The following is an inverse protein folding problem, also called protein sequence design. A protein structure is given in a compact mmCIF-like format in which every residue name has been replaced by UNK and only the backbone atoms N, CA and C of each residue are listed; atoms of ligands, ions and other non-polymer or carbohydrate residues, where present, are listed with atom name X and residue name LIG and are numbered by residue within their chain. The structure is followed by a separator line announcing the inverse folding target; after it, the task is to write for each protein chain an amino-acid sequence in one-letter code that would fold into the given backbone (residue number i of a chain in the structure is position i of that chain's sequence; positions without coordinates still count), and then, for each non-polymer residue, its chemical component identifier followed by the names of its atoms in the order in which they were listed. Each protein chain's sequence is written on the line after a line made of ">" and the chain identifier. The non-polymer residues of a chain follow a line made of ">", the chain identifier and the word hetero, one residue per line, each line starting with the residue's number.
data_IF_776010315466
#
_entry.id   IF_776010315466
#
_cell.length_a   1.000
_cell.length_b   1.000
_cell.length_c   1.000
_cell.angle_alpha   90.00
_cell.angle_beta   90.00
_cell.angle_gamma   90.00
#
_symmetry.space_group_name_H-M   'P 1'
#
loop_
_entity.id
_entity.type
_entity.pdbx_description
1 polymer ?
#
# COMPACT_ATOMS: atom_id res chain seq x y z
N UNK A 1 15.21 5.85 0.55
CA UNK A 1 15.05 4.52 1.51
C UNK A 1 16.32 4.69 1.97
N UNK A 2 17.58 4.87 1.34
CA UNK A 2 18.69 4.42 2.10
C UNK A 2 19.45 5.31 2.48
N UNK A 3 18.96 6.91 2.56
CA UNK A 3 18.92 7.73 3.46
C UNK A 3 18.51 7.48 5.45
N UNK A 4 17.76 7.13 5.71
CA UNK A 4 17.30 6.37 6.68
C UNK A 4 18.40 5.40 7.15
N UNK A 5 19.73 5.26 6.75
CA UNK A 5 21.02 4.86 7.39
C UNK A 5 21.13 5.25 8.45
N UNK A 6 21.05 6.83 8.81
CA UNK A 6 21.26 7.56 9.98
C UNK A 6 20.83 6.76 10.87
N UNK A 7 19.20 6.41 11.10
CA UNK A 7 18.55 5.99 11.50
C UNK A 7 19.34 4.41 12.33
N UNK A 8 20.09 3.86 11.62
CA UNK A 8 21.09 2.62 12.01
C UNK A 8 21.56 2.70 13.01
N UNK A 9 22.66 3.90 13.07
CA UNK A 9 23.60 3.84 14.28
C UNK A 9 23.22 5.11 15.16
N UNK A 10 22.14 5.94 14.92
CA UNK A 10 22.04 7.34 15.84
C UNK A 10 20.87 6.86 15.94
N UNK A 11 20.34 7.90 17.34
CA UNK A 11 19.09 8.23 17.42
C UNK A 11 18.46 9.16 17.31
N UNK A 12 18.66 9.05 16.09
CA UNK A 12 18.01 9.99 14.42
C UNK A 12 16.93 9.31 14.35
N UNK A 13 15.34 9.97 14.25
CA UNK A 13 14.19 10.13 13.57
C UNK A 13 14.49 10.17 11.95
N UNK A 14 13.90 9.20 11.09
CA UNK A 14 13.91 9.66 9.80
C UNK A 14 12.77 8.82 9.26
N UNK A 15 12.14 9.94 7.76
CA UNK A 15 11.39 8.88 7.16
C UNK A 15 11.13 9.23 6.11
N UNK A 16 10.65 8.43 5.33
CA UNK A 16 10.59 8.66 3.61
C UNK A 16 9.19 7.84 2.97
N UNK A 17 8.79 8.99 2.15
CA UNK A 17 7.63 8.86 1.81
C UNK A 17 7.39 8.52 0.02
N UNK A 18 6.97 7.60 -0.55
CA UNK A 18 6.52 7.33 -1.60
C UNK A 18 5.43 6.12 -1.95
N UNK A 19 4.98 6.39 -3.37
CA UNK A 19 4.04 5.15 -3.73
C UNK A 19 4.72 3.72 -3.94
N UNK A 20 3.84 2.92 -3.13
CA UNK A 20 3.68 1.10 -2.87
C UNK A 20 4.66 1.12 -4.54
N UNK A 21 4.30 0.74 -5.27
CA UNK A 21 4.76 0.07 -6.82
C UNK A 21 6.05 1.04 -7.30
N UNK A 22 6.03 1.73 -6.95
CA UNK A 22 7.26 2.94 -7.53
C UNK A 22 8.07 3.14 -6.85
N UNK A 23 7.88 2.74 -5.84
CA UNK A 23 8.77 2.76 -4.50
C UNK A 23 9.34 1.35 -3.58
N UNK A 24 8.14 0.95 -3.31
CA UNK A 24 8.65 -0.30 -2.25
C UNK A 24 9.66 -1.18 -3.02
N UNK A 25 9.14 -1.42 -4.53
CA UNK A 25 10.05 -2.37 -5.33
C UNK A 25 11.24 -1.70 -5.70
N UNK A 26 11.01 -0.50 -6.18
CA UNK A 26 12.67 -0.33 -6.68
C UNK A 26 13.32 -0.28 -5.22
N UNK A 27 12.88 0.76 -4.09
CA UNK A 27 13.82 0.73 -2.83
C UNK A 27 13.60 -0.84 -1.85
N UNK A 28 13.81 -1.74 -2.54
CA UNK A 28 13.53 -2.75 -1.83
C UNK A 28 14.41 -3.98 -1.12
N UNK A 29 15.60 -3.69 -2.31
CA UNK A 29 17.26 -3.87 -1.29
C UNK A 29 17.40 -3.24 -0.34
N UNK A 30 17.69 -1.64 -0.22
CA UNK A 30 17.67 -0.84 0.76
C UNK A 30 16.83 -0.74 1.82
N UNK A 31 15.30 -1.26 1.79
CA UNK A 31 14.94 -1.72 2.82
C UNK A 31 14.95 -3.00 2.97
N UNK A 32 15.20 -3.92 2.23
CA UNK A 32 15.55 -5.17 3.22
C UNK A 32 16.64 -5.13 4.22
N UNK A 33 18.01 -4.51 3.66
CA UNK A 33 19.18 -4.20 4.58
C UNK A 33 19.03 -3.42 5.68
N UNK A 34 17.96 -2.07 5.50
CA UNK A 34 17.29 -1.57 6.81
C UNK A 34 17.02 -2.46 7.59
N UNK A 35 15.96 -3.14 7.42
CA UNK A 35 15.32 -4.11 8.18
C UNK A 35 15.97 -5.37 8.84
N UNK A 36 17.04 -6.17 8.21
CA UNK A 36 18.02 -7.01 8.72
C UNK A 36 18.97 -6.42 9.31
N UNK A 37 19.83 -4.98 9.53
CA UNK A 37 20.46 -4.70 10.43
C UNK A 37 19.56 -3.93 11.47
N UNK A 38 18.69 -3.64 11.30
CA UNK A 38 17.78 -2.64 12.78
C UNK A 38 18.26 -1.22 12.70
N UNK A 39 17.44 -0.70 13.67
CA UNK A 39 17.47 0.77 13.78
C UNK A 39 17.80 0.97 15.04
N UNK A 40 18.39 2.39 15.54
CA UNK A 40 18.62 2.68 17.06
C UNK A 40 17.43 3.89 17.33
N UNK A 41 17.54 4.76 16.08
CA UNK A 41 16.88 6.34 15.88
C UNK A 41 15.23 5.33 15.07
N UNK A 42 14.40 5.74 15.28
CA UNK A 42 12.75 5.30 14.82
C UNK A 42 13.00 5.73 12.74
N UNK A 43 12.99 4.86 12.57
CA UNK A 43 12.70 5.23 11.01
C UNK A 43 10.97 4.37 10.08
N UNK A 44 10.25 5.20 9.52
CA UNK A 44 9.21 5.08 9.35
C UNK A 44 9.18 5.27 8.04
N UNK A 45 8.65 4.51 7.10
CA UNK A 45 8.14 4.79 5.68
C UNK A 45 6.78 4.49 5.36
N UNK A 46 6.61 5.73 5.11
CA UNK A 46 5.38 6.17 4.24
C UNK A 46 4.83 5.77 3.25
N UNK A 47 3.46 5.21 2.69
CA UNK A 47 3.40 4.39 1.96
C UNK A 47 2.07 4.67 1.33
N UNK A 48 2.04 4.97 -0.13
CA UNK A 48 0.95 5.45 -0.47
C UNK A 48 0.16 4.22 -1.83
N UNK A 49 -0.63 3.78 -1.33
CA UNK A 49 -1.71 2.27 -1.46
C UNK A 49 -2.99 2.72 -2.38
N UNK A 50 -3.14 1.68 -3.48
CA UNK A 50 -4.40 2.34 -4.31
C UNK A 50 -4.34 0.39 -4.57
N UNK A 51 -5.95 0.02 -3.93
CA UNK A 51 -6.26 -1.09 -4.19
C UNK A 51 -7.46 -1.31 -5.92
N UNK A 52 -7.33 0.15 -6.24
CA UNK A 52 -8.45 0.01 -7.44
C UNK A 52 -8.18 0.55 -8.28
N UNK A 53 -8.92 1.12 -9.71
CA UNK A 53 -8.41 1.22 -10.87
C UNK A 53 -7.97 2.90 -10.66
N UNK A 54 -7.54 3.56 -9.94
CA UNK A 54 -6.83 4.78 -9.90
C UNK A 54 -5.57 5.07 -10.64
N UNK A 55 -4.89 5.21 -9.96
CA UNK A 55 -3.35 5.94 -10.70
C UNK A 55 -2.26 5.13 -10.47
N UNK A 56 -2.80 3.79 -10.32
CA UNK A 56 -1.71 2.65 -10.10
C UNK A 56 -1.77 1.73 -11.43
N UNK A 57 -0.99 1.10 -11.68
CA UNK A 57 -0.92 0.86 -13.14
C UNK A 57 -0.88 -1.24 -13.13
N UNK A 58 -0.53 -1.07 -11.42
CA UNK A 58 -0.85 -2.38 -10.86
C UNK A 58 -1.33 -2.57 -9.50
N UNK A 59 -1.90 -3.69 -9.11
CA UNK A 59 -2.19 -3.25 -7.84
C UNK A 59 -0.65 -4.04 -6.86
N UNK A 60 -0.91 -3.28 -5.62
CA UNK A 60 0.14 -2.90 -4.57
C UNK A 60 0.12 -4.25 -3.63
N UNK A 61 1.40 -4.83 -3.24
CA UNK A 61 1.40 -5.32 -2.21
C UNK A 61 2.13 -5.18 -0.95
N UNK A 62 1.91 -3.98 -0.73
CA UNK A 62 3.39 -3.43 0.51
C UNK A 62 3.23 -4.06 2.00
N UNK A 63 2.03 -4.71 2.72
CA UNK A 63 1.67 -5.83 3.14
C UNK A 63 2.47 -7.16 3.13
N UNK A 64 2.49 -7.66 1.50
CA UNK A 64 3.50 -9.05 2.01
C UNK A 64 5.02 -8.64 1.66
N UNK A 65 5.48 -7.44 1.41
CA UNK A 65 6.67 -7.24 1.83
C UNK A 65 6.95 -6.44 3.02
N UNK A 66 6.14 -6.32 3.65
CA UNK A 66 6.30 -5.86 4.94
C UNK A 66 6.20 -7.73 5.52
N UNK A 67 5.88 -8.32 5.40
CA UNK A 67 5.76 -9.72 5.76
C UNK A 67 7.69 -10.33 5.36
N UNK A 68 7.75 -10.29 4.19
CA UNK A 68 8.54 -10.94 3.39
C UNK A 68 10.33 -10.37 4.36
N UNK A 69 10.51 -9.15 4.57
CA UNK A 69 11.65 -8.23 4.78
C UNK A 69 11.26 -7.90 6.66
N UNK A 70 10.02 -8.35 7.64
CA UNK A 70 9.66 -8.24 8.56
C UNK A 70 9.69 -7.12 9.03
N UNK A 71 9.16 -6.10 8.17
CA UNK A 71 8.67 -4.59 8.53
C UNK A 71 7.19 -4.30 10.21
N UNK A 72 6.96 -3.81 10.88
CA UNK A 72 5.95 -3.45 11.28
C UNK A 72 5.07 -3.15 10.46
N UNK A 73 3.61 -3.13 10.41
CA UNK A 73 2.48 -2.58 9.11
C UNK A 73 1.36 -2.08 10.12
N UNK A 74 1.44 -0.22 9.76
CA UNK A 74 0.44 0.23 10.26
C UNK A 74 -0.47 0.41 9.08
N UNK A 75 -2.07 0.06 9.38
CA UNK A 75 -2.88 0.57 8.57
C UNK A 75 -3.90 1.58 9.20
N UNK A 76 -3.72 2.65 9.82
CA UNK A 76 -4.58 3.41 10.34
C UNK A 76 -6.20 3.82 10.05
N UNK A 77 -7.37 4.09 10.97
CA UNK A 77 -8.50 4.95 10.49
C UNK A 77 -8.37 5.56 9.91
N UNK A 78 -8.80 5.70 8.82
CA UNK A 78 -8.84 7.03 7.68
C UNK A 78 -9.38 8.09 8.42
N UNK A 79 -9.13 8.89 9.52
CA UNK A 79 -9.08 10.26 9.85
C UNK A 79 -7.38 11.01 10.46
N UNK A 80 -7.62 12.08 10.72
CA UNK A 80 -6.23 12.85 11.14
C UNK A 80 -6.06 12.77 12.28
N UNK A 81 -6.32 12.94 13.30
CA UNK A 81 -6.70 12.35 14.43
C UNK A 81 -5.63 10.89 14.49
N UNK A 82 -6.01 10.08 14.05
CA UNK A 82 -5.78 8.28 13.72
C UNK A 82 -4.44 8.68 13.19
N UNK A 83 -4.35 9.35 11.96
CA UNK A 83 -3.37 9.02 11.00
C UNK A 83 -2.12 10.00 11.67
N UNK A 84 -2.34 10.95 12.24
CA UNK A 84 -1.25 12.00 13.22
C UNK A 84 -0.64 11.07 14.07
N UNK A 85 -1.56 10.39 14.90
CA UNK A 85 -1.14 9.20 16.20
C UNK A 85 -0.31 8.05 15.49
N UNK A 86 -0.80 7.70 14.46
CA UNK A 86 0.37 6.63 13.81
C UNK A 86 1.55 6.64 13.32
N UNK A 87 1.60 7.94 13.06
CA UNK A 87 2.86 8.92 12.62
C UNK A 87 4.37 8.81 14.15
N UNK A 88 3.34 9.18 14.95
CA UNK A 88 3.99 9.54 16.66
C UNK A 88 4.10 8.03 17.03
N UNK A 89 3.47 6.98 16.74
CA UNK A 89 3.18 5.55 17.44
C UNK A 89 4.17 4.81 16.34
N UNK A 90 4.07 5.00 15.24
CA UNK A 90 5.25 4.23 14.44
C UNK A 90 6.63 4.60 14.70
N UNK A 91 6.85 5.84 14.98
CA UNK A 91 8.23 6.23 15.39
C UNK A 91 8.73 5.41 16.54
N UNK A 92 7.86 5.61 17.81
CA UNK A 92 7.83 5.06 19.37
C UNK A 92 8.12 3.05 19.20
N UNK A 93 7.12 2.68 18.13
CA UNK A 93 7.36 1.36 17.97
C UNK A 93 8.59 1.12 17.46
N UNK A 94 8.91 1.60 16.60
CA UNK A 94 10.66 1.48 15.55
C UNK A 94 11.57 1.61 16.71
N UNK A 95 11.74 2.79 17.58
CA UNK A 95 12.46 2.86 18.39
C UNK A 95 12.28 1.55 19.79
N UNK A 96 11.14 1.20 20.22
CA UNK A 96 10.93 0.71 21.29
C UNK A 96 11.32 -1.08 20.83
N UNK A 97 11.74 -1.38 19.26
CA UNK A 97 11.42 -2.47 19.18
C UNK A 97 12.62 -3.03 17.98
N UNK A 98 13.24 -1.57 17.58
CA UNK A 98 14.68 -1.53 16.97
C UNK A 98 14.68 -2.14 15.31
N UNK A 99 13.19 -1.80 15.15
CA UNK A 99 12.71 -2.57 13.48
C UNK A 99 11.62 -0.99 12.90
N UNK A 100 12.58 -0.66 11.58
CA UNK A 100 11.65 0.17 11.18
C UNK A 100 10.08 -0.30 10.75
N UNK A 101 9.23 0.43 10.84
CA UNK A 101 7.65 0.86 10.35
C UNK A 101 7.51 1.08 8.92
N UNK A 102 6.33 0.14 8.36
CA UNK A 102 5.82 1.01 7.35
C UNK A 102 4.45 1.42 7.84
N UNK A 103 4.19 2.42 7.27
CA UNK A 103 2.57 3.65 7.66
C UNK A 103 1.98 3.43 6.53
N UNK A 104 0.90 2.72 5.84
CA UNK A 104 0.26 2.46 5.15
C UNK A 104 -0.77 3.68 4.45
N UNK A 105 -1.00 4.37 3.92
CA UNK A 105 -1.90 5.38 3.63
C UNK A 105 -2.48 5.00 2.03
N UNK A 106 -4.17 4.69 2.68
CA UNK A 106 -4.75 4.01 1.03
C UNK A 106 -4.80 5.51 0.50
N UNK A 107 -5.00 5.57 -0.90
CA UNK A 107 -5.57 6.82 -1.83
C UNK A 107 -6.66 7.67 -1.08
N UNK A 108 -7.71 6.78 -0.49
CA UNK A 108 -9.01 7.67 0.09
C UNK A 108 -8.24 8.62 1.23
N UNK A 109 -7.49 7.98 2.19
CA UNK A 109 -6.88 8.48 3.23
C UNK A 109 -5.84 9.77 2.37
N UNK A 110 -5.24 9.68 1.68
CA UNK A 110 -4.55 10.87 1.65
C UNK A 110 -5.18 11.74 0.83
N UNK A 111 -7.24 11.63 0.21
CA UNK A 111 -7.51 12.53 0.02
C UNK A 111 -8.48 13.42 0.96
N UNK A 112 -7.95 13.36 2.50
CA UNK A 112 -8.60 12.98 3.62
C UNK A 112 -8.39 15.07 3.77
N UNK A 113 -9.10 15.74 4.15
CA UNK A 113 -9.07 16.63 4.90
C UNK A 113 -9.56 16.84 6.24
N UNK A 114 -9.30 18.07 7.47
CA UNK A 114 -10.04 18.92 8.67
C UNK A 114 -8.92 19.13 9.31
N UNK A 115 -8.89 18.95 10.62
CA UNK A 115 -8.15 19.29 11.79
C UNK A 115 -7.95 18.24 12.75
N UNK A 116 -6.83 18.57 13.78
CA UNK A 116 -5.96 18.15 14.37
C UNK A 116 -5.87 18.32 15.26
N UNK A 117 -5.26 18.15 16.64
CA UNK A 117 -4.72 19.08 17.74
C UNK A 117 -2.67 19.07 17.57
N UNK A 118 -2.51 19.93 17.20
CA UNK A 118 -0.89 19.84 17.35
C UNK A 118 0.18 19.88 18.61
N UNK A 119 1.18 19.30 18.71
CA UNK A 119 2.01 19.18 20.13
C UNK A 119 3.25 20.07 19.81
N UNK A 120 3.97 20.53 20.93
CA UNK A 120 5.47 21.05 20.30
C UNK A 120 6.20 20.46 19.87
N UNK A 121 7.02 20.54 19.24
CA UNK A 121 8.04 19.67 18.36
C UNK A 121 9.35 19.49 19.81
N UNK A 122 9.56 18.27 19.82
CA UNK A 122 10.39 18.14 20.92
C UNK A 122 12.13 18.51 20.00
N UNK A 123 13.23 18.40 20.88
CA UNK A 123 14.66 19.08 19.97
C UNK A 123 14.77 17.10 20.11
N UNK A 124 15.40 16.94 18.68
CA UNK A 124 15.80 15.51 18.96
C UNK A 124 17.40 15.15 19.80
N UNK A 125 17.47 14.56 20.12
CA UNK A 125 19.17 14.46 21.63
C UNK A 125 19.33 14.30 20.78
N UNK A 126 19.97 14.14 19.49
CA UNK A 126 21.49 13.70 18.69
C UNK A 126 21.30 15.12 17.38
N UNK A 127 21.77 16.21 16.66
CA UNK A 127 21.77 16.63 15.81
C UNK A 127 23.07 15.70 14.46
N UNK A 128 22.41 15.72 13.32
CA UNK A 128 23.30 15.29 12.09
C UNK A 128 24.33 15.70 12.14
N UNK A 129 24.59 17.30 12.34
CA UNK A 129 26.15 18.01 12.73
C UNK A 129 27.18 17.04 14.06
N UNK A 130 26.17 16.90 15.00
CA UNK A 130 26.94 16.24 16.11
C UNK A 130 26.98 15.01 15.97
N UNK A 131 26.39 14.15 14.84
CA UNK A 131 26.82 12.93 14.63
C UNK A 131 27.97 13.23 13.52
N UNK A 132 28.21 14.02 12.40
CA UNK A 132 28.99 13.82 11.71
C UNK A 132 30.67 14.77 12.41
N UNK A 133 30.17 14.93 13.60
CA UNK A 133 31.23 15.49 14.14
C UNK A 133 31.94 14.11 15.22
N UNK A 134 31.51 13.48 15.60
CA UNK A 134 31.72 12.40 16.30
C UNK A 134 30.81 10.88 15.94
N UNK A 135 31.69 10.31 14.46
CA UNK A 135 31.01 9.10 13.99
C UNK A 135 30.89 8.02 14.50
N UNK A 136 29.88 7.54 14.90
CA UNK A 136 29.84 6.08 15.89
C UNK A 136 29.36 5.01 14.83
N UNK A 137 30.17 3.86 15.31
CA UNK A 137 29.57 2.60 14.17
C UNK A 137 29.73 1.60 15.38
N UNK A 138 28.70 0.46 14.77
CA UNK A 138 28.20 -0.42 15.36
C UNK A 138 28.28 -1.74 14.37
N UNK A 139 28.88 -2.59 14.44
CA UNK A 139 30.12 -3.51 13.78
C UNK A 139 28.51 -4.23 14.12
N UNK A 140 27.83 -4.24 15.10
CA UNK A 140 26.75 -5.66 15.29
C UNK A 140 25.70 -5.66 14.63
N UNK A 141 25.79 -4.51 13.59
CA UNK A 141 24.79 -3.69 12.39
C UNK A 141 25.29 -3.90 11.31
N UNK A 142 26.44 -4.35 11.08
CA UNK A 142 26.96 -4.61 9.56
C UNK A 142 26.22 -6.40 8.91
N UNK A 143 25.49 -5.83 7.88
CA UNK A 143 24.74 -6.75 6.93
C UNK A 143 25.51 -7.80 6.33
N UNK A 144 26.47 -8.51 6.95
CA UNK A 144 27.69 -9.32 6.74
C UNK A 144 27.42 -10.57 7.61
N UNK A 145 27.79 -11.74 7.42
CA UNK A 145 28.55 -12.65 8.05
C UNK A 145 29.48 -12.54 9.15
N UNK A 146 29.52 -13.14 10.30
CA UNK A 146 28.38 -14.07 10.56
C UNK A 146 27.10 -13.09 11.22
N UNK A 147 26.82 -11.79 11.11
CA UNK A 147 26.15 -10.57 12.03
C UNK A 147 24.81 -11.19 11.57
N UNK A 148 24.44 -11.43 9.94
CA UNK A 148 23.50 -11.48 9.77
C UNK A 148 22.50 -12.65 10.11
N UNK A 149 23.31 -13.38 10.77
CA UNK A 149 22.60 -14.77 11.56
C UNK A 149 22.03 -14.28 12.58
N UNK A 150 22.74 -13.45 13.63
CA UNK A 150 22.44 -12.61 14.59
C UNK A 150 21.14 -12.05 14.50
N UNK A 151 21.06 -11.14 13.75
CA UNK A 151 20.33 -10.12 13.44
C UNK A 151 19.10 -10.94 13.44
N UNK A 152 18.68 -12.59 12.36
CA UNK A 152 17.47 -13.33 12.50
C UNK A 152 17.13 -13.19 13.95
N UNK A 153 18.52 -13.89 14.76
CA UNK A 153 17.76 -14.41 16.05
C UNK A 153 17.37 -13.14 17.32
N UNK A 154 18.17 -11.85 16.90
CA UNK A 154 17.59 -10.74 17.67
C UNK A 154 16.00 -10.31 17.09
N UNK A 155 15.55 -10.51 16.03
CA UNK A 155 14.15 -10.69 15.36
C UNK A 155 13.34 -11.28 16.06
N UNK A 156 13.93 -12.69 16.02
CA UNK A 156 12.53 -13.77 17.04
C UNK A 156 12.86 -13.42 18.68
N UNK A 157 13.91 -13.52 19.19
CA UNK A 157 14.02 -13.00 20.45
C UNK A 157 13.67 -11.68 20.99
N UNK A 158 13.96 -10.74 20.25
CA UNK A 158 14.07 -9.07 21.38
C UNK A 158 12.59 -8.50 20.40
N UNK A 159 13.10 -8.50 19.27
CA UNK A 159 12.40 -7.06 18.66
C UNK A 159 11.10 -7.43 18.15
N UNK A 160 10.40 -8.88 17.91
CA UNK A 160 9.35 -8.89 17.95
C UNK A 160 8.54 -9.09 19.23
N UNK A 161 8.91 -9.65 19.88
CA UNK A 161 8.19 -9.70 21.44
C UNK A 161 8.40 -8.28 22.29
N UNK A 162 8.97 -7.45 21.15
CA UNK A 162 9.28 -6.36 22.19
C UNK A 162 8.60 -4.90 20.94
N UNK A 163 8.21 -5.54 20.24
CA UNK A 163 7.11 -4.72 19.37
C UNK A 163 5.43 -5.59 19.64
N UNK A 164 5.48 -6.54 19.67
CA UNK A 164 4.29 -6.64 20.90
C UNK A 164 3.80 -6.35 22.21
N UNK A 165 4.79 -6.64 22.93
CA UNK A 165 4.30 -5.60 23.92
C UNK A 165 3.82 -4.15 23.54
N UNK A 166 4.60 -3.41 23.07
CA UNK A 166 4.23 -2.21 22.62
C UNK A 166 3.09 -1.87 22.20
N UNK A 167 2.79 -2.53 20.59
CA UNK A 167 1.11 -2.74 20.40
C UNK A 167 0.17 -2.68 21.58
N UNK A 168 0.48 -3.69 22.79
CA UNK A 168 -0.36 -4.34 23.03
C UNK A 168 -0.51 -2.97 24.32
N UNK A 169 0.01 -2.97 24.87
CA UNK A 169 0.51 -1.52 26.30
C UNK A 169 0.02 -0.15 25.41
N UNK A 170 0.24 -0.05 24.55
CA UNK A 170 -0.43 1.17 23.86
C UNK A 170 -1.75 1.56 23.37
N UNK A 171 -1.90 0.19 23.31
CA UNK A 171 -3.44 -0.17 22.80
C UNK A 171 -3.61 -0.13 21.14
N UNK A 172 -2.60 0.13 20.39
CA UNK A 172 -2.40 0.58 18.65
C UNK A 172 -3.91 -0.07 18.07
N UNK A 173 -4.15 -1.43 18.49
CA UNK A 173 -5.70 -1.88 17.98
C UNK A 173 -6.82 -1.82 18.72
N UNK A 174 -8.31 -1.68 18.18
CA UNK A 174 -9.05 -1.29 18.69
C UNK A 174 -9.98 -2.12 18.62
N UNK A 175 -11.21 -1.96 19.71
CA UNK A 175 -11.93 -2.62 19.57
C UNK A 175 -13.76 -2.11 19.74
N UNK A 176 -14.43 -1.88 19.15
CA UNK A 176 -15.79 -1.51 19.39
C UNK A 176 -17.05 -2.56 19.31
N UNK A 177 -17.80 -1.52 19.74
CA UNK A 177 -19.34 -2.62 20.01
C UNK A 177 -19.04 -3.50 21.19
N UNK A 178 -20.17 -4.49 21.37
CA UNK A 178 -20.74 -5.09 22.54
C UNK A 178 -19.24 -6.24 22.73
N UNK A 179 -18.39 -6.45 23.97
CA UNK A 179 -17.68 -7.38 23.87
C UNK A 179 -18.20 -8.68 23.74
N UNK A 180 -19.44 -9.10 24.03
CA UNK A 180 -19.80 -10.27 24.35
C UNK A 180 -21.49 -10.47 23.00
N UNK A 181 -21.14 -11.07 21.88
CA UNK A 181 -22.11 -11.73 20.76
C UNK A 181 -21.42 -12.69 20.08
N UNK A 182 -22.63 -13.25 19.38
CA UNK A 182 -22.00 -15.09 18.89
C UNK A 182 -21.34 -14.63 17.33
N UNK A 183 -21.54 -13.36 17.23
CA UNK A 183 -20.16 -13.36 15.89
C UNK A 183 -19.41 -11.78 16.30
N UNK A 184 -18.21 -11.60 15.07
CA UNK A 184 -17.36 -10.52 15.20
C UNK A 184 -17.40 -10.31 13.81
N UNK A 185 -16.49 -8.90 13.64
CA UNK A 185 -15.98 -8.48 12.39
C UNK A 185 -14.48 -8.21 12.61
N UNK A 186 -13.37 -8.54 12.31
CA UNK A 186 -11.75 -8.08 12.13
C UNK A 186 -12.14 -7.23 11.07
N UNK A 187 -11.23 -6.24 11.13
CA UNK A 187 -10.92 -5.08 10.12
C UNK A 187 -9.48 -4.31 9.76
N UNK A 188 -8.62 -4.15 8.59
CA UNK A 188 -7.83 -3.78 8.52
C UNK A 188 -8.77 -2.11 8.86
N UNK A 189 -7.79 -1.24 9.44
CA UNK A 189 -7.81 0.03 10.01
C UNK A 189 -8.34 1.22 9.04
N UNK A 190 -7.55 1.14 7.91
CA UNK A 190 -8.12 1.67 6.80
C UNK A 190 -8.94 1.85 6.08
N UNK A 191 -9.76 0.14 6.25
CA UNK A 191 -11.29 -0.31 5.98
C UNK A 191 -12.40 0.18 7.02
N UNK A 192 -12.23 0.80 8.34
CA UNK A 192 -13.03 1.19 9.06
C UNK A 192 -14.59 2.22 8.56
N UNK A 193 -13.74 3.11 8.24
CA UNK A 193 -14.84 3.74 7.59
C UNK A 193 -15.99 3.29 6.97
N UNK A 194 -15.41 2.75 5.86
CA UNK A 194 -16.70 1.64 4.76
C UNK A 194 -17.06 0.67 5.77
N UNK A 195 -16.34 0.12 6.59
CA UNK A 195 -17.66 -0.95 7.33
C UNK A 195 -18.59 -0.19 7.90
N UNK A 196 -18.44 0.69 9.02
CA UNK A 196 -19.13 1.69 9.57
C UNK A 196 -20.69 2.07 8.83
N UNK A 197 -19.85 2.76 7.55
CA UNK A 197 -20.93 3.04 6.96
C UNK A 197 -21.95 2.00 6.27
N UNK A 198 -21.23 1.04 6.19
CA UNK A 198 -22.04 -0.40 5.76
C UNK A 198 -23.18 -0.81 6.76
N UNK A 199 -22.94 -1.35 8.18
CA UNK A 199 -23.17 -1.02 9.34
C UNK A 199 -24.07 -0.22 9.62
N UNK A 200 -23.94 1.67 8.76
CA UNK A 200 -24.88 2.00 9.40
C UNK A 200 -26.25 2.12 8.31
N UNK A 201 -26.23 1.45 6.90
CA UNK A 201 -26.95 1.20 6.40
C UNK A 201 -27.62 0.58 6.54
N UNK A 202 -27.50 -0.63 7.53
CA UNK A 202 -28.06 -1.96 7.66
C UNK A 202 -28.44 -1.61 9.12
N UNK A 203 -28.43 -0.31 9.33
CA UNK A 203 -29.02 0.10 11.21
C UNK A 203 -28.78 -0.48 11.92
N UNK A 204 -27.16 -0.85 11.72
CA UNK A 204 -26.44 -1.87 13.23
C UNK A 204 -25.35 -0.69 13.53
N UNK A 205 -25.28 0.45 13.32
CA UNK A 205 -24.66 1.67 13.58
C UNK A 205 -25.38 2.59 13.50
N UNK A 206 -24.77 3.69 14.41
CA UNK A 206 -25.25 5.16 14.50
C UNK A 206 -24.38 5.85 13.53
N UNK A 207 -24.47 7.50 13.29
CA UNK A 207 -23.81 8.44 12.78
C UNK A 207 -22.07 8.65 13.83
N UNK A 208 -22.48 8.22 15.02
CA UNK A 208 -20.89 8.57 15.80
C UNK A 208 -19.82 7.08 15.69
N UNK A 209 -20.14 6.20 14.99
CA UNK A 209 -19.39 5.05 15.20
C UNK A 209 -20.03 3.81 15.95
N UNK A 210 -21.19 3.83 17.28
CA UNK A 210 -21.42 2.94 17.85
C UNK A 210 -21.99 1.75 17.05
N UNK A 211 -21.92 0.83 17.81
CA UNK A 211 -22.00 -0.50 16.80
C UNK A 211 -22.38 -1.62 17.50
N UNK A 212 -24.06 -2.25 17.00
CA UNK A 212 -24.30 -3.52 17.72
C UNK A 212 -23.36 -5.04 17.34
N UNK A 213 -22.23 -4.44 16.31
CA UNK A 213 -21.76 -5.87 16.25
C UNK A 213 -20.53 -5.38 16.43
N UNK A 214 -19.56 -6.61 16.86
CA UNK A 214 -18.34 -6.39 17.03
C UNK A 214 -17.76 -6.43 16.49
N UNK A 215 -16.15 -5.24 16.35
CA UNK A 215 -15.50 -4.90 15.49
C UNK A 215 -14.42 -4.81 16.26
N UNK A 216 -13.23 -5.45 15.79
CA UNK A 216 -11.90 -5.58 15.97
C UNK A 216 -10.93 -5.34 15.05
N UNK A 217 -10.76 -3.66 15.15
CA UNK A 217 -9.76 -2.91 14.44
C UNK A 217 -8.88 -2.98 14.02
N UNK A 218 -8.10 -3.35 12.91
CA UNK A 218 -6.53 -3.99 13.30
C UNK A 218 -5.50 -2.26 12.52
N UNK A 219 -5.40 -1.24 13.25
CA UNK A 219 -4.37 -0.53 13.00
C UNK A 219 -3.41 -0.68 13.27
N UNK A 220 -2.58 -1.87 13.60
CA UNK A 220 -1.30 -2.75 13.59
C UNK A 220 -1.68 -4.40 12.19
N UNK A 221 -1.58 -3.90 11.31
CA UNK A 221 -2.09 -5.45 10.45
C UNK A 221 -0.22 -6.33 10.84
N UNK A 222 0.45 -5.74 10.89
CA UNK A 222 1.99 -7.02 10.57
C UNK A 222 2.90 -6.21 11.62
N UNK A 223 3.32 -6.81 13.28
CA UNK A 223 2.60 -8.60 13.08
C UNK A 223 1.63 -8.23 13.87
N UNK A 224 0.63 -9.24 13.69
CA UNK A 224 -1.02 -9.92 14.60
C UNK A 224 -0.71 -10.80 15.54
N UNK A 225 -1.84 -9.37 16.26
CA UNK A 225 -1.64 -9.81 18.01
C UNK A 225 -2.41 -10.95 18.08
N UNK A 226 -1.90 -12.60 18.71
CA UNK A 226 -2.71 -13.15 19.72
C UNK A 226 -3.49 -12.85 20.16
N UNK A 227 -3.07 -12.63 21.12
CA UNK A 227 -4.17 -12.68 22.26
C UNK A 227 -4.98 -11.72 22.29
N UNK A 228 -4.59 -10.79 21.63
CA UNK A 228 -5.98 -9.74 21.27
C UNK A 228 -7.07 -9.99 20.55
N UNK A 229 -6.62 -11.01 19.36
CA UNK A 229 -7.66 -11.65 18.61
C UNK A 229 -8.28 -13.21 19.28
N UNK A 230 -7.51 -13.47 19.82
CA UNK A 230 -7.77 -14.91 20.97
C UNK A 230 -8.80 -14.73 21.96
N UNK A 231 -8.95 -13.35 22.20
CA UNK A 231 -9.58 -12.25 23.50
C UNK A 231 -10.97 -12.59 22.65
N UNK A 232 -10.29 -11.42 21.56
CA UNK A 232 -11.57 -11.32 20.71
C UNK A 232 -12.41 -12.28 20.10
N UNK A 233 -12.14 -13.38 20.00
CA UNK A 233 -12.88 -14.74 19.63
C UNK A 233 -13.88 -15.28 20.47
N UNK A 234 -13.34 -14.76 21.51
CA UNK A 234 -13.84 -15.63 22.99
C UNK A 234 -15.67 -15.64 23.02
N UNK A 235 -15.78 -16.73 22.80
CA UNK A 235 -17.92 -16.86 22.48
C UNK A 235 -18.42 -16.49 21.32
N UNK A 236 -17.92 -16.24 20.37
CA UNK A 236 -18.10 -16.12 19.17
C UNK A 236 -18.04 -17.12 17.97
N UNK A 237 -19.07 -17.34 17.74
CA UNK A 237 -19.39 -18.73 16.26
C UNK A 237 -19.08 -18.75 15.33
N UNK A 238 -19.09 -17.09 14.66
CA UNK A 238 -19.07 -16.85 13.01
C UNK A 238 -17.88 -15.51 13.12
N UNK A 239 -17.28 -15.34 12.57
CA UNK A 239 -16.08 -14.31 12.04
C UNK A 239 -16.05 -13.44 10.69
N UNK A 240 -16.39 -12.32 10.50
CA UNK A 240 -15.88 -11.66 9.61
C UNK A 240 -14.54 -11.08 9.64
N UNK A 241 -13.71 -11.59 8.37
CA UNK A 241 -12.55 -11.01 8.07
C UNK A 241 -12.63 -10.21 6.93
N UNK A 242 -12.76 -9.04 7.51
CA UNK A 242 -12.49 -7.58 5.79
C UNK A 242 -11.15 -7.57 5.85
N UNK A 243 -10.26 -7.69 4.65
CA UNK A 243 -9.11 -7.54 4.04
C UNK A 243 -9.27 -7.21 2.39
N UNK A 244 -8.73 -6.01 2.29
CA UNK A 244 -8.81 -5.36 1.06
C UNK A 244 -7.71 -5.97 -0.07
N UNK A 245 -7.47 -6.63 -1.11
CA UNK A 245 -6.70 -6.72 -1.95
C UNK A 245 -6.44 -8.34 -1.55
N UNK A 246 -5.56 -9.52 -2.62
CA UNK A 246 -4.80 -10.05 -2.43
C UNK A 246 -3.57 -10.09 -2.48
N UNK A 247 -2.86 -11.30 -2.03
CA UNK A 247 -3.10 -12.64 -1.09
C UNK A 247 -3.85 -12.06 -0.02
N UNK A 248 -4.45 -13.13 0.53
CA UNK A 248 -5.36 -12.82 1.71
C UNK A 248 -4.61 -13.32 3.00
N UNK A 249 -3.34 -12.64 3.56
CA UNK A 249 -2.57 -12.97 4.19
C UNK A 249 -3.31 -12.51 5.49
N UNK A 250 -3.97 -11.56 5.95
CA UNK A 250 -4.56 -11.78 7.13
C UNK A 250 -5.45 -12.74 7.71
N UNK A 251 -6.25 -12.76 6.75
CA UNK A 251 -7.39 -14.26 6.80
C UNK A 251 -6.84 -15.56 7.17
N UNK A 252 -5.58 -15.94 6.26
CA UNK A 252 -4.69 -16.90 6.28
C UNK A 252 -4.17 -17.08 7.76
N UNK A 253 -3.22 -16.26 8.04
CA UNK A 253 -3.04 -15.90 9.42
C UNK A 253 -3.91 -16.01 10.53
N UNK A 254 -4.77 -15.71 10.66
CA UNK A 254 -5.90 -15.64 11.82
C UNK A 254 -6.88 -16.83 12.06
N UNK A 255 -6.78 -17.16 10.76
CA UNK A 255 -7.24 -18.74 10.52
C UNK A 255 -5.95 -20.03 11.16
N UNK A 256 -4.88 -19.27 10.92
CA UNK A 256 -3.93 -20.07 11.40
C UNK A 256 -3.95 -20.51 13.27
N UNK A 257 -4.49 -19.13 13.34
CA UNK A 257 -4.68 -19.03 15.18
C UNK A 257 -5.56 -19.57 15.58
N UNK A 258 -6.33 -19.43 15.23
CA UNK A 258 -7.74 -20.02 15.50
C UNK A 258 -7.30 -21.78 15.48
N UNK A 259 -6.84 -22.10 14.52
CA UNK A 259 -6.59 -23.68 14.26
C UNK A 259 -5.39 -24.35 15.35
N UNK A 260 -4.75 -23.37 16.00
CA UNK A 260 -3.60 -23.98 16.83
C UNK A 260 -4.14 -23.46 18.19
N UNK A 261 -5.66 -22.63 18.33
CA UNK A 261 -6.14 -22.55 19.38
C UNK A 261 -7.07 -23.81 19.49
N UNK A 262 -7.71 -24.28 18.54
CA UNK A 262 -7.79 -25.42 18.75
C UNK A 262 -9.50 -24.72 18.57
N UNK A 263 -9.88 -23.90 17.86
CA UNK A 263 -11.34 -22.81 17.63
C UNK A 263 -12.13 -23.31 16.82
N UNK A 264 -13.61 -23.85 17.39
CA UNK A 264 -14.46 -24.29 15.82
C UNK A 264 -15.23 -22.87 15.32
N UNK A 265 -15.14 -21.84 15.54
CA UNK A 265 -15.68 -20.91 15.11
C UNK A 265 -15.50 -20.48 13.77
N UNK A 266 -16.40 -19.97 12.91
CA UNK A 266 -16.53 -20.42 11.18
C UNK A 266 -16.09 -18.84 10.56
N UNK A 267 -14.66 -18.77 9.96
CA UNK A 267 -14.42 -17.74 9.33
C UNK A 267 -15.30 -17.59 8.12
N UNK A 268 -15.08 -16.20 7.62
CA UNK A 268 -15.58 -15.55 6.52
C UNK A 268 -14.64 -14.29 5.82
N UNK A 269 -14.55 -14.42 4.93
CA UNK A 269 -13.64 -13.56 3.96
C UNK A 269 -13.53 -12.87 2.36
N UNK A 270 -13.07 -13.67 2.16
CA UNK A 270 -12.67 -13.75 0.57
C UNK A 270 -13.72 -14.86 0.30
N UNK A 271 -14.74 -15.49 0.41
CA UNK A 271 -16.23 -16.00 0.11
C UNK A 271 -17.06 -15.21 -0.13
N UNK A 272 -17.11 -13.99 1.03
CA UNK A 272 -18.29 -13.31 1.06
C UNK A 272 -17.99 -11.63 0.38
N UNK A 273 -16.53 -11.59 0.06
CA UNK A 273 -16.10 -10.42 -0.20
C UNK A 273 -15.13 -10.51 -1.63
N UNK A 274 -14.79 -10.05 -1.98
CA UNK A 274 -13.74 -10.00 -3.83
C UNK A 274 -12.42 -10.43 -3.47
N UNK A 275 -11.82 -11.26 -4.15
CA UNK A 275 -10.39 -11.35 -3.73
C UNK A 275 -10.03 -10.00 -3.93
N UNK A 276 -10.30 -9.07 -5.49
CA UNK A 276 -9.63 -7.98 -6.22
C UNK A 276 -10.32 -7.16 -6.22
N UNK A 277 -9.32 -5.66 -6.45
CA UNK A 277 -10.36 -4.86 -6.60
C UNK A 277 -10.55 -3.93 -5.11
N UNK A 278 -10.83 -2.51 -5.18
CA UNK A 278 -11.46 -1.57 -4.32
C UNK A 278 -12.65 -1.67 -3.55
N UNK A 279 -12.63 -1.45 -2.32
CA UNK A 279 -14.19 -2.47 -1.13
C UNK A 279 -14.66 -1.38 -1.10
N UNK A 280 -15.11 -0.66 -2.40
CA UNK A 280 -16.47 0.62 -2.65
C UNK A 280 -17.47 0.15 -1.02
N UNK A 281 -17.78 1.47 -1.16
CA UNK A 281 -19.01 1.10 -0.09
C UNK A 281 -20.22 0.03 -0.60
N UNK A 282 -20.56 -0.22 -1.68
CA UNK A 282 -21.61 -0.86 -2.61
C UNK A 282 -21.16 -1.87 -2.20
N UNK A 283 -19.84 -2.80 -1.96
CA UNK A 283 -18.70 -4.14 -2.23
C UNK A 283 -18.64 -4.63 -0.67
N UNK A 284 -18.68 -2.97 0.37
CA UNK A 284 -18.79 -3.83 1.65
C UNK A 284 -20.03 -3.64 2.27
N UNK A 285 -21.18 -3.27 1.49
CA UNK A 285 -22.59 -3.48 2.17
C UNK A 285 -22.80 -4.79 1.44
N UNK A 286 -22.63 -4.97 0.78
CA UNK A 286 -22.74 -6.41 -0.18
C UNK A 286 -22.39 -7.57 0.81
N UNK A 287 -20.90 -7.79 0.93
CA UNK A 287 -19.97 -8.34 1.60
C UNK A 287 -20.75 -8.69 3.04
N UNK A 288 -21.02 -7.22 3.87
CA UNK A 288 -21.45 -7.56 5.34
C UNK A 288 -22.61 -8.29 5.41
N UNK A 289 -23.29 -8.02 4.44
CA UNK A 289 -24.90 -8.26 4.39
C UNK A 289 -25.01 -9.76 3.97
N UNK A 290 -23.61 -10.19 2.86
CA UNK A 290 -23.94 -11.90 2.94
C UNK A 290 -23.42 -12.35 4.08
N UNK A 291 -22.60 -11.79 4.97
CA UNK A 291 -22.12 -12.36 6.09
C UNK A 291 -23.23 -12.72 7.26
N UNK A 292 -23.79 -11.60 7.13
CA UNK A 292 -24.93 -11.26 8.41
C UNK A 292 -26.06 -12.37 7.87
N UNK A 293 -26.48 -12.63 6.45
CA UNK A 293 -27.52 -13.64 6.20
C UNK A 293 -27.03 -15.27 6.71
N UNK A 294 -25.89 -15.41 6.92
CA UNK A 294 -25.76 -16.47 7.71
C UNK A 294 -25.65 -16.45 8.88
N UNK A 295 -24.67 -15.27 9.55
CA UNK A 295 -24.10 -15.80 10.78
C UNK A 295 -25.47 -15.04 11.51
N UNK A 296 -26.19 -14.31 11.40
CA UNK A 296 -27.20 -13.35 12.39
C UNK A 296 -28.20 -12.73 11.50
N UNK A 297 -29.50 -13.85 11.02
CA UNK A 297 -30.20 -13.43 9.93
C UNK A 297 -31.15 -12.26 10.65
N UNK A 298 -31.27 -12.62 11.65
CA UNK A 298 -32.45 -11.96 12.78
C UNK A 298 -31.84 -10.21 12.88
N UNK A 299 -30.55 -10.19 12.94
CA UNK A 299 -29.80 -8.49 12.71
C UNK A 299 -30.55 -7.57 11.46
N UNK A 300 -30.80 -8.32 10.54
CA UNK A 300 -30.73 -7.79 9.29
C UNK A 300 -32.09 -7.19 8.94
N UNK A 301 -32.56 -5.87 9.35
CA UNK A 301 -33.71 -5.35 9.21
C UNK A 301 -34.52 -6.04 7.50
N UNK A 302 -35.63 -5.75 8.00
CA UNK A 302 -36.92 -6.39 6.89
C UNK A 302 -36.47 -5.74 5.58
N UNK A 303 -36.27 -4.00 5.56
CA UNK A 303 -35.67 -3.62 4.96
C UNK A 303 -34.60 -3.03 4.96
N UNK A 304 -33.10 -3.38 3.93
CA UNK A 304 -31.96 -2.39 3.90
C UNK A 304 -32.45 -0.82 3.89
N UNK A 305 -32.10 -0.41 4.79
CA UNK A 305 -32.62 1.40 4.39
C UNK A 305 -31.88 1.83 3.32
N UNK A 306 -32.49 1.69 2.27
CA UNK A 306 -31.78 3.06 1.14
C UNK A 306 -31.38 4.28 1.70
N UNK A 307 -30.16 4.84 0.86
CA UNK A 307 -30.35 6.54 1.25
C UNK A 307 -31.41 6.99 1.20
N UNK A 308 -31.82 7.94 1.77
CA UNK A 308 -32.83 9.04 2.03
C UNK A 308 -32.96 9.69 0.37
N UNK A 309 -32.47 8.91 -0.58
CA UNK A 309 -32.58 10.20 -1.91
C UNK A 309 -33.34 8.63 -2.65
N UNK A 310 -35.04 8.87 -2.44
CA UNK A 310 -35.60 7.81 -3.58
C UNK A 310 -34.79 7.85 -4.45
N UNK A 311 -34.33 6.66 -4.97
CA UNK A 311 -33.74 5.58 -5.87
C UNK A 311 -34.42 6.04 -6.98
N UNK A 312 -35.79 6.15 -7.10
CA UNK A 312 -36.75 6.68 -8.52
C UNK A 312 -36.24 7.70 -8.81
N UNK A 313 -35.75 8.77 -7.87
CA UNK A 313 -35.44 10.26 -8.50
C UNK A 313 -34.39 10.50 -9.24
N UNK A 314 -33.25 9.70 -9.24
CA UNK A 314 -31.91 9.65 -9.61
C UNK A 314 -31.73 9.24 -11.34
N UNK A 315 -31.88 10.00 -12.08
CA UNK A 315 -31.98 9.31 -13.91
C UNK A 315 -30.35 8.19 -13.40
N UNK A 316 -30.41 7.61 -14.48
CA UNK A 316 -29.07 6.80 -14.64
C UNK A 316 -28.39 7.29 -15.78
N UNK A 317 -27.22 8.16 -14.46
CA UNK A 317 -26.41 8.94 -15.27
C UNK A 317 -25.38 8.13 -16.17
N UNK A 318 -25.47 6.65 -16.18
CA UNK A 318 -24.91 5.87 -17.32
C UNK A 318 -25.08 6.31 -18.57
N UNK A 319 -26.11 7.05 -18.74
CA UNK A 319 -26.89 7.41 -19.97
C UNK A 319 -26.67 8.21 -20.37
N UNK A 320 -26.65 9.45 -19.24
CA UNK A 320 -26.70 10.82 -19.40
C UNK A 320 -25.07 11.55 -19.02
N UNK A 321 -24.07 10.89 -18.54
CA UNK A 321 -22.23 10.99 -18.81
C UNK A 321 -21.75 9.95 -19.42
N UNK A 322 -21.18 10.57 -20.47
CA UNK A 322 -20.77 9.62 -21.38
C UNK A 322 -19.37 8.78 -20.76
N UNK A 323 -18.93 7.71 -20.65
CA UNK A 323 -17.78 7.46 -20.35
C UNK A 323 -16.61 7.77 -20.93
N UNK A 324 -15.87 8.47 -19.72
CA UNK A 324 -14.52 8.66 -20.06
C UNK A 324 -13.25 7.51 -20.00
N UNK A 325 -13.29 7.15 -21.23
CA UNK A 325 -11.85 6.34 -20.90
C UNK A 325 -10.65 6.96 -20.34
N UNK A 326 -9.85 5.89 -20.04
CA UNK A 326 -8.62 7.01 -19.81
C UNK A 326 -7.68 7.58 -21.21
N UNK A 327 -6.91 8.72 -21.04
CA UNK A 327 -6.45 8.83 -22.02
C UNK A 327 -5.57 10.66 -21.68
N UNK A 328 -4.83 10.98 -22.98
CA UNK A 328 -4.19 12.38 -22.96
C UNK A 328 -5.47 13.29 -22.83
N UNK A 329 -4.78 14.35 -21.68
CA UNK A 329 -5.73 15.28 -21.56
C UNK A 329 -5.85 16.08 -22.73
N UNK A 330 -6.74 17.18 -22.68
CA UNK A 330 -7.20 18.11 -23.71
C UNK A 330 -6.00 19.10 -23.81
N UNK A 331 -5.59 19.25 -25.12
CA UNK A 331 -3.90 19.87 -25.15
C UNK A 331 -2.43 19.39 -24.92
N UNK A 332 -2.77 18.00 -24.33
CA UNK A 332 -1.62 17.66 -24.07
C UNK A 332 -0.33 17.74 -24.93
N UNK A 333 0.53 17.93 -24.48
CA UNK A 333 2.15 17.64 -25.25
C UNK A 333 2.46 16.79 -25.73
N UNK A 334 2.21 15.55 -25.32
CA UNK A 334 2.69 14.58 -25.72
C UNK A 334 1.78 13.76 -27.22
N UNK A 335 0.58 14.26 -27.13
CA UNK A 335 -0.60 13.98 -28.39
C UNK A 335 0.39 14.03 -29.64
N UNK A 336 1.04 15.29 -29.85
CA UNK A 336 1.78 15.80 -31.49
C UNK A 336 3.47 14.28 -31.68
N UNK A 337 3.27 14.08 -30.26
CA UNK A 337 4.77 12.98 -30.82
C UNK A 337 4.13 11.63 -31.26
N UNK A 338 2.95 11.25 -30.28
CA UNK A 338 2.23 9.50 -31.29
C UNK A 338 1.40 9.82 -32.52
N UNK A 339 0.61 11.17 -32.54
CA UNK A 339 0.53 11.43 -34.13
C UNK A 339 1.49 11.84 -34.88
N UNK A 340 3.07 11.93 -34.69
CA UNK A 340 4.05 11.91 -35.56
C UNK A 340 4.79 10.44 -35.51
N UNK A 341 4.64 9.58 -34.57
CA UNK A 341 5.06 8.14 -34.22
C UNK A 341 3.87 7.74 -35.77
N UNK A 342 2.35 7.75 -35.43
CA UNK A 342 1.50 7.39 -36.31
C UNK A 342 1.80 7.23 -37.76
N UNK A 343 2.31 8.19 -37.90
CA UNK A 343 2.43 8.50 -39.66
C UNK A 343 3.94 8.33 -39.64
N UNK A 344 4.83 8.39 -39.27
CA UNK A 344 6.04 6.98 -39.48
C UNK A 344 5.81 5.75 -39.85
N UNK A 345 5.02 5.42 -38.71
CA UNK A 345 4.62 3.69 -38.53
C UNK A 345 3.90 3.58 -40.31
N UNK A 346 3.14 4.26 -40.71
CA UNK A 346 2.30 4.52 -41.94
C UNK A 346 3.14 4.38 -43.26
N UNK A 347 4.35 4.63 -43.04
CA UNK A 347 5.19 5.11 -44.19
C UNK A 347 6.35 3.73 -43.78
N UNK A 348 7.50 3.93 -42.65
CA UNK A 348 7.70 2.82 -42.90
C UNK A 348 7.78 1.60 -41.62
N UNK A 349 6.21 1.36 -41.36
CA UNK A 349 5.91 0.35 -40.55
C UNK A 349 6.37 -0.02 -39.46
N UNK A 350 4.90 -0.65 -38.47
CA UNK A 350 5.72 -0.65 -37.00
C UNK A 350 6.83 -1.07 -36.72
N UNK A 351 7.39 -0.29 -35.86
CA UNK A 351 8.52 -0.56 -34.58
C UNK A 351 8.42 -1.07 -33.28
N UNK A 352 9.63 -1.89 -32.68
CA UNK A 352 9.05 -2.43 -31.51
C UNK A 352 9.47 -1.68 -30.56
N UNK A 353 8.46 -1.31 -29.91
CA UNK A 353 7.82 -0.45 -28.87
C UNK A 353 8.08 -0.46 -27.18
N UNK A 354 9.13 0.22 -26.72
CA UNK A 354 8.36 -0.26 -24.84
C UNK A 354 8.75 1.06 -24.12
N UNK A 355 7.22 0.93 -23.28
CA UNK A 355 7.48 2.19 -22.24
C UNK A 355 7.78 1.87 -20.85
N UNK A 356 7.88 2.91 -19.68
CA UNK A 356 7.82 3.25 -18.66
C UNK A 356 6.52 3.54 -18.19
N UNK A 357 6.42 3.77 -16.57
CA UNK A 357 4.92 4.59 -16.33
C UNK A 357 5.10 5.73 -16.62
N UNK A 358 4.37 5.97 -16.72
CA UNK A 358 3.54 7.62 -17.35
C UNK A 358 2.64 8.18 -18.38
N UNK A 359 2.41 9.04 -18.69
CA UNK A 359 1.09 9.59 -19.21
C UNK A 359 0.98 9.01 -20.39
N UNK A 360 2.35 8.85 -21.11
CA UNK A 360 2.64 8.40 -22.51
C UNK A 360 2.24 6.93 -22.79
N UNK A 361 2.14 6.22 -21.92
CA UNK A 361 0.92 4.97 -21.45
C UNK A 361 0.15 5.47 -22.83
N UNK A 362 -0.85 6.23 -22.39
CA UNK A 362 -1.72 6.72 -22.78
C UNK A 362 -1.51 6.39 -24.51
N UNK A 363 -0.57 6.35 -25.15
CA UNK A 363 -0.42 6.11 -26.78
C UNK A 363 -0.69 5.08 -27.02
N UNK A 364 -0.54 3.92 -25.94
CA UNK A 364 -0.71 2.41 -26.50
C UNK A 364 -2.22 2.51 -26.47
N UNK A 365 -3.48 3.37 -26.25
CA UNK A 365 -4.66 3.58 -26.36
C UNK A 365 -5.07 3.61 -27.78
N UNK A 366 -6.33 3.45 -28.04
CA UNK A 366 -6.44 4.29 -29.34
C UNK A 366 -6.73 5.66 -29.16
N UNK A 367 -6.57 6.49 -30.06
CA UNK A 367 -6.51 6.26 -31.77
C UNK A 367 -5.13 5.82 -31.86
N UNK A 368 -4.08 5.76 -31.13
CA UNK A 368 -2.34 6.02 -31.11
C UNK A 368 -1.98 4.58 -31.77
N UNK A 369 -2.71 3.84 -30.65
CA UNK A 369 -2.09 2.06 -30.63
C UNK A 369 -0.62 2.15 -30.86
N UNK A 370 0.47 2.73 -30.39
CA UNK A 370 1.68 2.43 -30.01
C UNK A 370 2.51 2.27 -28.81
N UNK A 371 3.48 1.07 -28.94
CA UNK A 371 3.93 0.62 -27.68
C UNK A 371 2.96 -0.85 -27.26
N UNK A 372 3.91 -1.97 -26.58
CA UNK A 372 3.55 -3.08 -26.44
C UNK A 372 3.95 -3.57 -25.02
N UNK A 373 4.78 -3.11 -24.65
CA UNK A 373 5.41 -3.00 -23.50
C UNK A 373 5.77 -2.62 -22.27
N UNK A 374 5.06 -2.55 -20.67
CA UNK A 374 6.19 -1.97 -20.14
C UNK A 374 6.87 -2.77 -19.07
N UNK A 375 7.87 -2.26 -18.49
CA UNK A 375 8.46 -2.97 -17.72
C UNK A 375 8.84 -3.00 -16.49
N UNK A 376 8.15 -1.13 -15.82
CA UNK A 376 8.47 -0.84 -14.55
C UNK A 376 8.69 0.67 -15.19
N UNK A 377 8.79 1.57 -13.92
CA UNK A 377 9.21 2.66 -14.04
C UNK A 377 10.42 3.17 -14.32
N UNK A 378 10.75 4.16 -15.37
CA UNK A 378 12.40 4.09 -15.97
C UNK A 378 12.95 2.98 -16.63
N UNK A 379 12.55 2.29 -17.01
CA UNK A 379 12.84 0.42 -17.24
C UNK A 379 12.76 0.28 -18.68
N UNK A 380 12.01 1.64 -19.41
CA UNK A 380 11.90 0.58 -20.82
C UNK A 380 12.60 0.73 -21.39
N UNK A 381 14.08 1.93 -21.63
CA UNK A 381 15.37 1.58 -22.38
C UNK A 381 16.11 0.19 -22.16
N UNK A 382 15.67 -0.15 -20.82
CA UNK A 382 16.76 -1.72 -20.45
C UNK A 382 15.79 -3.00 -20.93
N UNK A 383 14.41 -2.56 -21.32
CA UNK A 383 14.16 -3.68 -21.94
C UNK A 383 13.81 -3.95 -23.02
N UNK A 384 14.19 -2.55 -24.18
CA UNK A 384 14.40 -2.74 -25.40
C UNK A 384 15.75 -3.64 -25.66
N UNK A 385 16.95 -3.83 -25.05
CA UNK A 385 18.28 -4.73 -25.17
C UNK A 385 17.72 -6.05 -25.34
N UNK A 386 16.44 -6.49 -25.26
CA UNK A 386 15.62 -7.68 -25.63
C UNK A 386 15.70 -7.72 -26.77
N UNK A 387 15.59 -7.02 -28.19
CA UNK A 387 15.41 -6.32 -29.28
C UNK A 387 16.49 -6.00 -29.72
N UNK A 388 17.68 -5.99 -29.20
CA UNK A 388 19.36 -5.45 -29.91
C UNK A 388 19.57 -6.66 -31.06
N UNK A 389 19.89 -6.88 -32.18
CA UNK A 389 20.09 -7.36 -33.25
C UNK A 389 19.31 -7.90 -33.97
N UNK A 390 18.18 -8.12 -33.23
CA UNK A 390 17.13 -9.15 -34.36
C UNK A 390 16.53 -8.43 -35.70
N UNK A 391 16.74 -6.95 -35.44
CA UNK A 391 16.69 -6.80 -37.07
C UNK A 391 17.11 -5.54 -38.00
N UNK A 392 16.51 -5.47 -38.88
CA UNK A 392 16.89 -3.94 -39.88
C UNK A 392 16.60 -2.84 -38.75
N UNK A 393 15.23 -2.78 -37.97
CA UNK A 393 14.93 -1.27 -37.88
C UNK A 393 15.23 -1.68 -36.06
N UNK A 394 15.63 -0.19 -35.45
CA UNK A 394 15.82 -0.07 -34.24
C UNK A 394 14.60 -0.15 -33.36
N UNK A 395 15.32 -0.80 -32.23
CA UNK A 395 13.40 -0.60 -31.24
C UNK A 395 13.46 0.85 -30.76
N UNK A 396 12.28 0.98 -30.19
CA UNK A 396 12.07 2.74 -29.56
C UNK A 396 11.69 2.37 -28.29
N UNK A 397 12.43 3.41 -27.10
CA UNK A 397 12.26 3.44 -25.38
C UNK A 397 11.63 4.66 -25.56
N UNK A 398 10.44 4.85 -24.93
CA UNK A 398 9.48 5.97 -24.54
C UNK A 398 9.28 5.77 -23.08
N UNK A 399 9.85 6.64 -22.43
CA UNK A 399 9.92 6.78 -21.08
C UNK A 399 9.42 8.58 -20.95
N UNK A 400 9.33 9.10 -19.42
CA UNK A 400 8.87 10.41 -19.11
C UNK A 400 10.03 10.46 -18.11
N UNK A 401 10.43 12.10 -17.86
CA UNK A 401 11.36 12.65 -17.42
C UNK A 401 11.32 12.16 -15.77
N UNK A 402 10.57 11.94 -15.36
CA UNK A 402 10.19 11.84 -14.00
C UNK A 402 10.17 9.84 -14.13
N UNK A 403 10.59 8.80 -14.87
CA UNK A 403 11.11 7.69 -14.66
C UNK A 403 12.16 8.04 -15.18
N UNK A 404 12.77 9.14 -16.26
CA UNK A 404 14.35 9.03 -16.23
C UNK A 404 14.60 9.27 -15.06
N UNK A 405 14.74 10.19 -14.21
CA UNK A 405 15.50 10.74 -13.25
C UNK A 405 15.30 9.50 -11.96
N UNK A 406 14.28 9.17 -11.52
CA UNK A 406 14.20 8.11 -11.04
C UNK A 406 14.94 6.73 -11.07
N UNK A 407 14.68 6.21 -12.15
CA UNK A 407 15.33 5.04 -11.89
C UNK A 407 15.87 4.72 -13.43
N UNK A 408 16.03 5.75 -14.72
CA UNK A 408 16.00 5.21 -15.76
C UNK A 408 17.41 5.80 -16.17
N UNK A 409 18.14 6.91 -15.64
CA UNK A 409 19.33 7.13 -16.00
C UNK A 409 20.56 5.64 -15.54
N UNK A 410 20.10 5.44 -13.79
CA UNK A 410 21.32 4.25 -13.84
C UNK A 410 20.95 2.94 -14.17
N UNK A 411 19.63 2.51 -13.75
CA UNK A 411 19.18 1.03 -14.46
C UNK A 411 19.03 0.73 -15.72
N UNK A 412 18.50 2.12 -17.18
CA UNK A 412 18.06 1.92 -18.32
C UNK A 412 19.78 2.30 -19.28
N UNK A 413 19.64 3.46 -18.86
CA UNK A 413 20.45 4.08 -19.88
C UNK A 413 21.68 3.63 -20.07
N UNK A 414 22.36 3.58 -18.27
CA UNK A 414 23.56 2.40 -17.87
C UNK A 414 23.51 1.04 -18.50
N UNK A 415 22.61 0.10 -18.21
CA UNK A 415 22.61 -0.86 -19.06
C UNK A 415 22.28 -1.25 -20.77
N UNK A 416 21.60 -0.19 -20.97
CA UNK A 416 21.65 0.07 -22.95
C UNK A 416 23.51 0.51 -22.98
N UNK A 417 24.22 1.64 -22.32
CA UNK A 417 25.34 1.46 -22.88
C UNK A 417 26.15 0.51 -22.32
N UNK A 418 26.44 -0.62 -21.09
CA UNK A 418 27.31 -1.60 -20.93
C UNK A 418 26.92 -2.67 -22.00
N UNK A 419 25.50 -3.15 -22.82
CA UNK A 419 25.54 -3.68 -23.66
C UNK A 419 25.48 -3.28 -24.85
N UNK A 420 25.80 -2.13 -25.06
CA UNK A 420 26.24 -1.59 -26.59
C UNK A 420 24.40 -1.62 -27.02
N UNK A 421 23.65 -1.39 -26.62
CA UNK A 421 22.19 -1.69 -27.45
C UNK A 421 22.22 0.09 -28.07
N UNK A 422 21.88 -0.07 -29.55
CA UNK A 422 21.83 1.06 -30.62
C UNK A 422 20.15 1.51 -30.71
N UNK A 423 19.49 0.90 -29.59
CA UNK A 423 18.14 1.28 -29.60
C UNK A 423 17.84 3.01 -29.47
N UNK A 424 16.52 3.51 -29.80
CA UNK A 424 16.20 4.55 -30.41
C UNK A 424 15.58 5.09 -28.77
N UNK A 425 16.11 6.13 -27.69
CA UNK A 425 15.24 6.29 -26.50
C UNK A 425 14.92 8.12 -26.72
N UNK A 426 13.68 8.13 -26.57
CA UNK A 426 12.90 9.01 -26.73
C UNK A 426 12.55 9.31 -24.94
N UNK A 427 13.20 10.18 -24.77
CA UNK A 427 12.65 11.20 -23.18
C UNK A 427 11.57 12.00 -23.38
N UNK A 428 10.17 11.84 -22.65
CA UNK A 428 9.30 13.09 -22.60
C UNK A 428 9.59 13.95 -21.35
N UNK A 429 9.94 15.41 -21.76
CA UNK A 429 10.52 16.30 -20.63
C UNK A 429 9.20 17.29 -20.58
N UNK A 430 8.57 17.12 -19.67
CA UNK A 430 7.37 18.36 -19.17
C UNK A 430 7.20 18.62 -17.85
N UNK A 431 8.46 18.42 -17.37
CA UNK A 431 8.81 18.99 -16.26
C UNK A 431 7.91 18.44 -14.93
N UNK A 432 6.84 17.42 -15.27
CA UNK A 432 5.50 16.67 -14.39
C UNK A 432 6.12 15.66 -14.60
N UNK A 433 6.26 14.98 -13.10
CA UNK A 433 5.98 13.42 -13.34
C UNK A 433 4.28 13.26 -13.08
N UNK A 434 3.95 12.41 -14.19
CA UNK A 434 2.37 11.94 -13.66
C UNK A 434 2.52 10.64 -12.74
N UNK A 435 3.36 10.17 -12.69
CA UNK A 435 2.90 8.72 -11.84
C UNK A 435 3.36 8.77 -10.40
N UNK A 436 3.60 9.45 -9.98
CA UNK A 436 4.03 10.52 -8.35
C UNK A 436 2.51 11.58 -8.09
#
# INVERSE_FOLDING_TARGET
>A
AAMLAASVHYPIRGAVTFKGPVGVNVASDALANLCSSGVNGGALIILGEDYGEGSSIMQERSHGFAMKSQFWMLDPRPNLPSITKAVKDGFELSEASNTPVMLMMRIRSCHLTGSFETRDNVAPPLTVKQAIANPQSDFNRVVLPPMRYQHEQDKIKNRWPDAERFIIENGLNEQFGPKKAPLGIVVQGGMYNGLIRALQRLGLADVFGDTEVPIYCLNVTYPLIRDEFDTFCQGKDHLLIVEEGQPDHIEQHLSSFLYKAGRTLKVYGKDVLPMAGEYTGQVMLDGVTAFLKVAAPDMLPGRVRAPNVEDSQIPDLSKIVPIRPPGFCTGCPERPIFAGMKLVEQELGKSQITGDIGCHLFGSLPPFEIGGATMGYGLGPAANAAFDGGGERRAISILGDGGFWHNGLTSSIGNMVFNKSDNVVMIVDNYYSAAT
#
